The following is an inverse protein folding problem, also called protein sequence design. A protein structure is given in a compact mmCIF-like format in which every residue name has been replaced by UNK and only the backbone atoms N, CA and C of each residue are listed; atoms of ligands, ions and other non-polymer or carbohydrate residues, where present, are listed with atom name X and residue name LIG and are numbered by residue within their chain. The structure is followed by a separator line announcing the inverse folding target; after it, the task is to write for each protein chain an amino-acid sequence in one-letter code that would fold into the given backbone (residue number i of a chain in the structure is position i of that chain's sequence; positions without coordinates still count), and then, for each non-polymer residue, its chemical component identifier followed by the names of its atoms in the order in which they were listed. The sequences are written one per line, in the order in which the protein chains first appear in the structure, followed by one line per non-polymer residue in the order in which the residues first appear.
data_IF_844547476793
#
_entry.id   IF_844547476793
#
_cell.length_a   1.000
_cell.length_b   1.000
_cell.length_c   1.000
_cell.angle_alpha   90.00
_cell.angle_beta   90.00
_cell.angle_gamma   90.00
#
_symmetry.space_group_name_H-M   'P 1'
#
loop_
_entity.id
_entity.type
_entity.pdbx_description
1 polymer ?
#
# COMPACT_ATOMS: atom_id res chain seq x y z
N UNK A 1 11.04 -7.12 -30.93
CA UNK A 1 10.83 -7.41 -29.32
C UNK A 1 11.04 -6.18 -28.41
N UNK A 2 10.41 -5.23 -28.09
CA UNK A 2 10.43 -4.49 -27.54
C UNK A 2 10.75 -5.26 -26.18
N UNK A 3 12.05 -4.63 -25.23
CA UNK A 3 12.27 -4.94 -23.54
C UNK A 3 11.01 -4.65 -23.03
N UNK A 4 10.76 -5.26 -22.43
CA UNK A 4 9.21 -5.28 -21.85
C UNK A 4 9.79 -4.41 -20.60
N UNK A 5 9.70 -2.70 -20.20
CA UNK A 5 10.31 -2.15 -19.56
C UNK A 5 9.69 -1.83 -18.18
N UNK A 6 9.65 -2.73 -17.24
CA UNK A 6 9.06 -3.12 -16.06
C UNK A 6 7.56 -1.32 -15.81
N UNK A 7 6.89 -1.49 -15.69
CA UNK A 7 5.97 -0.17 -15.25
C UNK A 7 6.22 0.01 -13.90
N UNK A 8 6.88 -0.29 -12.82
CA UNK A 8 7.70 -0.32 -11.68
C UNK A 8 8.97 -0.44 -11.74
N UNK A 9 9.70 0.52 -10.65
CA UNK A 9 11.05 0.47 -10.41
C UNK A 9 11.55 0.09 -8.74
N UNK A 10 12.42 -0.51 -8.48
CA UNK A 10 12.38 -0.68 -6.74
C UNK A 10 13.24 0.81 -6.44
N UNK A 11 13.14 1.08 -5.37
CA UNK A 11 13.44 2.41 -5.06
C UNK A 11 13.98 2.24 -3.37
N UNK A 12 13.84 1.36 -2.41
CA UNK A 12 14.70 0.65 -1.99
C UNK A 12 16.03 0.12 -1.37
N UNK A 13 16.04 -0.09 -2.81
CA UNK A 13 17.14 -0.97 -2.80
C UNK A 13 18.45 -0.80 -2.13
N UNK A 14 18.61 -0.02 -1.35
CA UNK A 14 20.18 0.23 -0.25
C UNK A 14 19.34 0.20 0.99
N UNK A 15 18.35 0.16 1.37
CA UNK A 15 17.80 0.43 2.74
C UNK A 15 16.87 -1.13 3.36
N UNK A 16 17.39 -1.26 4.61
CA UNK A 16 16.24 -2.39 5.26
C UNK A 16 15.35 -2.13 5.88
N UNK A 17 14.16 -1.95 5.07
CA UNK A 17 13.02 -1.40 5.70
C UNK A 17 12.05 -2.89 6.41
N UNK A 18 11.81 -2.45 7.84
CA UNK A 18 11.69 -3.67 8.73
C UNK A 18 10.32 -3.38 9.04
N UNK A 19 9.39 -4.14 9.35
CA UNK A 19 8.00 -3.98 9.81
C UNK A 19 7.95 -5.32 10.65
N UNK A 20 7.97 -4.63 12.33
CA UNK A 20 8.18 -5.41 13.23
C UNK A 20 6.70 -6.32 13.50
N UNK A 21 7.09 -6.95 14.38
CA UNK A 21 5.81 -8.52 14.61
C UNK A 21 4.58 -7.36 15.30
N UNK A 22 3.06 -8.07 14.38
CA UNK A 22 2.17 -6.90 14.76
C UNK A 22 1.23 -7.70 15.48
N UNK A 23 0.01 -6.78 16.39
CA UNK A 23 -1.14 -7.97 17.03
C UNK A 23 -1.64 -8.35 16.02
N UNK A 24 -2.33 -7.40 14.96
CA UNK A 24 -3.55 -7.62 14.20
C UNK A 24 -4.40 -6.47 14.67
N UNK A 25 -4.46 -5.87 15.73
CA UNK A 25 -5.82 -5.45 16.70
C UNK A 25 -5.80 -4.13 15.92
N UNK A 26 -4.84 -3.45 15.40
CA UNK A 26 -4.65 -1.96 14.66
C UNK A 26 -5.67 -1.87 13.39
N UNK A 27 -6.63 -0.93 13.03
CA UNK A 27 -7.14 -1.28 11.87
C UNK A 27 -7.63 0.07 11.05
N UNK A 28 -7.59 0.31 9.72
CA UNK A 28 -7.07 1.55 9.25
C UNK A 28 -8.72 2.98 9.23
N UNK A 29 -9.65 2.18 9.48
CA UNK A 29 -11.18 2.80 9.86
C UNK A 29 -11.02 3.73 11.46
N UNK A 30 -10.22 3.03 12.58
CA UNK A 30 -10.12 3.89 13.61
C UNK A 30 -8.77 4.04 13.89
N UNK A 31 -8.22 4.43 12.82
CA UNK A 31 -6.73 5.07 12.97
C UNK A 31 -6.90 6.43 13.33
N UNK A 32 -7.61 7.04 13.43
CA UNK A 32 -7.69 8.45 13.67
C UNK A 32 -6.20 9.41 14.04
N UNK A 33 -6.05 9.13 15.26
CA UNK A 33 -4.39 9.53 15.70
C UNK A 33 -3.64 9.98 14.51
N UNK A 34 -3.51 8.94 13.83
CA UNK A 34 -2.81 8.60 11.93
C UNK A 34 -3.43 9.16 11.21
N UNK A 35 -4.33 9.00 10.56
CA UNK A 35 -4.73 9.38 9.59
C UNK A 35 -6.03 10.62 9.98
N UNK A 36 -6.02 11.25 9.75
CA UNK A 36 -6.80 12.67 9.77
C UNK A 36 -8.18 12.92 9.11
N UNK A 37 -7.87 12.13 7.95
CA UNK A 37 -9.05 11.70 7.30
C UNK A 37 -8.84 10.24 6.42
N UNK A 38 -9.95 9.63 6.81
CA UNK A 38 -10.10 8.58 6.68
C UNK A 38 -11.73 7.83 5.67
N UNK A 39 -10.92 7.71 4.58
CA UNK A 39 -12.19 7.15 3.61
C UNK A 39 -13.54 6.54 4.40
N UNK A 40 -14.87 7.10 3.62
CA UNK A 40 -15.83 6.21 4.78
C UNK A 40 -15.94 4.99 4.11
N UNK A 41 -15.20 4.40 2.65
CA UNK A 41 -16.05 3.01 1.92
C UNK A 41 -15.07 2.27 3.27
N UNK A 42 -13.87 2.23 3.80
CA UNK A 42 -13.56 1.48 4.75
C UNK A 42 -14.47 1.16 5.64
N UNK A 43 -15.25 1.78 6.47
CA UNK A 43 -16.33 1.13 7.45
C UNK A 43 -17.64 0.70 6.22
N UNK A 44 -17.83 1.32 5.01
CA UNK A 44 -19.01 1.16 4.20
C UNK A 44 -19.07 -0.22 3.73
N UNK A 45 -17.33 -0.88 3.40
CA UNK A 45 -17.33 -2.60 2.81
C UNK A 45 -16.92 -3.11 4.07
N UNK A 46 -16.85 -2.61 5.13
CA UNK A 46 -17.08 -3.29 6.04
C UNK A 46 -15.70 -4.18 6.83
N UNK A 47 -14.34 -3.15 6.26
CA UNK A 47 -12.65 -3.42 5.98
C UNK A 47 -12.73 -2.53 7.38
N UNK A 48 -13.14 -2.94 8.39
CA UNK A 48 -12.86 -1.81 9.83
C UNK A 48 -12.87 -3.61 11.05
N UNK A 49 -12.24 -4.82 10.22
CA UNK A 49 -12.09 -5.78 11.01
C UNK A 49 -10.69 -6.30 11.57
N UNK A 50 -10.49 -6.64 12.51
CA UNK A 50 -8.86 -7.15 13.30
C UNK A 50 -8.77 -7.89 12.47
N UNK A 51 -7.42 -8.00 12.20
CA UNK A 51 -6.78 -8.82 11.28
C UNK A 51 -5.61 -9.71 12.10
N UNK A 52 -5.24 -10.15 11.76
CA UNK A 52 -4.44 -11.75 12.01
C UNK A 52 -2.86 -11.14 12.61
N UNK A 53 -2.50 -11.82 13.60
CA UNK A 53 -0.90 -11.37 14.14
C UNK A 53 0.05 -11.75 13.02
N UNK A 54 1.03 -11.02 13.11
CA UNK A 54 1.85 -10.92 11.82
C UNK A 54 3.52 -11.29 12.47
N UNK A 55 4.36 -11.84 11.61
CA UNK A 55 5.84 -11.99 12.44
C UNK A 55 6.67 -10.50 11.40
N UNK A 56 7.40 -10.68 11.74
CA UNK A 56 8.73 -9.51 11.26
C UNK A 56 8.37 -9.61 10.03
N UNK A 57 8.28 -8.75 8.98
CA UNK A 57 8.90 -8.44 7.52
C UNK A 57 9.58 -7.48 7.02
N UNK A 58 10.49 -7.75 5.95
CA UNK A 58 11.73 -7.03 5.39
C UNK A 58 9.92 -5.89 4.21
N UNK A 59 10.05 -5.57 3.83
CA UNK A 59 9.39 -4.53 2.40
C UNK A 59 10.44 -3.48 2.12
N UNK A 60 9.64 -3.88 0.51
CA UNK A 60 9.74 -2.79 -0.55
C UNK A 60 9.40 -1.55 -0.97
N UNK A 61 10.09 -0.73 -1.51
CA UNK A 61 9.39 0.23 -2.07
C UNK A 61 10.05 0.61 -3.35
N UNK A 62 8.90 0.21 -4.27
CA UNK A 62 8.88 0.62 -5.64
C UNK A 62 8.10 1.91 -5.86
N UNK A 63 8.62 2.75 -7.40
CA UNK A 63 7.72 3.82 -7.65
C UNK A 63 6.99 2.99 -9.45
N UNK A 64 6.22 3.83 -9.42
CA UNK A 64 5.83 3.75 -10.73
C UNK A 64 6.60 3.73 -11.89
N UNK A 65 6.64 3.71 -12.87
CA UNK A 65 7.80 4.50 -14.47
C UNK A 65 6.81 4.35 -15.47
N UNK A 66 5.87 3.52 -15.54
CA UNK A 66 4.97 3.94 -17.23
C UNK A 66 3.24 3.86 -16.63
N UNK A 67 2.75 4.51 -17.41
CA UNK A 67 1.00 4.58 -16.91
C UNK A 67 0.59 3.41 -16.72
N UNK A 68 -0.02 2.50 -15.58
CA UNK A 68 -0.72 1.33 -14.90
C UNK A 68 -1.47 1.47 -14.15
N UNK A 69 -2.57 0.44 -14.59
CA UNK A 69 -3.85 -0.15 -13.47
C UNK A 69 -3.09 -0.69 -12.11
N UNK A 70 -3.55 -0.57 -11.33
CA UNK A 70 -3.19 -1.57 -9.87
C UNK A 70 -3.03 -2.75 -10.23
N UNK A 71 -3.98 -4.15 -11.19
CA UNK A 71 -3.61 -5.25 -11.53
C UNK A 71 -2.04 -5.33 -12.58
N UNK A 72 -1.12 -4.29 -13.19
CA UNK A 72 -0.33 -4.15 -13.60
C UNK A 72 1.05 -4.15 -12.77
N UNK A 73 0.92 -2.72 -11.97
CA UNK A 73 1.62 -2.38 -10.91
C UNK A 73 2.10 -3.70 -10.07
N UNK A 74 1.29 -4.40 -9.84
CA UNK A 74 1.61 -4.92 -8.81
C UNK A 74 1.78 -6.44 -9.22
N UNK A 75 1.16 -6.90 -10.61
CA UNK A 75 1.74 -8.05 -11.54
C UNK A 75 3.40 -8.03 -12.11
N UNK A 76 3.73 -6.83 -12.39
CA UNK A 76 5.19 -6.68 -12.63
C UNK A 76 6.38 -6.39 -11.54
N UNK A 77 5.61 -7.08 -10.48
CA UNK A 77 6.34 -6.76 -8.76
C UNK A 77 6.19 -8.45 -8.39
N UNK A 78 5.11 -9.50 -8.86
CA UNK A 78 4.67 -10.67 -8.57
C UNK A 78 3.49 -10.83 -9.58
N UNK A 79 3.03 -11.99 -9.62
CA UNK A 79 2.08 -13.00 -10.22
C UNK A 79 1.30 -13.34 -8.38
N UNK A 80 2.19 -13.54 -7.90
CA UNK A 80 1.51 -14.37 -6.51
C UNK A 80 1.19 -13.29 -5.46
N UNK A 81 0.49 -12.75 -6.26
CA UNK A 81 -0.70 -11.12 -5.13
C UNK A 81 -0.32 -11.69 -3.98
N UNK A 82 -0.97 -12.99 -3.12
CA UNK A 82 -0.79 -13.46 -1.57
C UNK A 82 0.74 -12.97 -0.66
N UNK A 83 1.90 -12.75 -2.06
CA UNK A 83 2.96 -12.52 -1.22
C UNK A 83 3.21 -11.05 -0.73
N UNK A 84 2.46 -10.11 -1.97
CA UNK A 84 2.29 -9.01 -1.99
C UNK A 84 1.47 -8.19 -0.86
N UNK A 85 0.55 -9.04 -0.07
CA UNK A 85 -0.42 -8.43 0.56
C UNK A 85 0.25 -7.76 1.82
N UNK A 86 -0.10 -6.79 2.50
CA UNK A 86 0.02 -6.31 4.09
C UNK A 86 -1.47 -6.39 4.15
N UNK A 87 -1.31 -6.49 6.05
CA UNK A 87 -2.37 -6.25 7.19
C UNK A 87 -2.77 -4.57 7.41
N UNK A 88 -3.68 -4.35 7.63
CA UNK A 88 -3.88 -2.96 8.07
C UNK A 88 -3.28 -2.40 9.04
N UNK A 89 -2.75 -3.14 10.14
CA UNK A 89 -1.80 -3.00 11.16
C UNK A 89 -0.15 -2.50 10.55
N UNK A 90 -0.06 -3.25 10.17
CA UNK A 90 1.41 -3.35 9.22
C UNK A 90 1.46 -2.06 7.91
N UNK A 91 0.37 -1.52 7.76
CA UNK A 91 0.35 -0.11 7.01
C UNK A 91 0.28 0.79 8.01
N UNK A 92 -0.32 0.93 8.95
CA UNK A 92 -0.63 1.92 10.07
C UNK A 92 0.67 1.84 10.30
N UNK A 93 1.79 0.94 10.78
CA UNK A 93 2.73 1.04 11.43
C UNK A 93 3.98 1.07 10.53
N UNK A 94 3.69 0.82 9.38
CA UNK A 94 4.65 1.39 7.95
C UNK A 94 4.73 3.28 8.02
N UNK A 95 3.69 3.73 7.77
CA UNK A 95 3.03 5.01 7.59
C UNK A 95 3.54 5.77 9.29
N UNK A 96 3.61 5.22 10.41
CA UNK A 96 4.25 5.76 11.83
C UNK A 96 5.81 6.12 11.39
N UNK A 97 6.40 5.11 10.90
CA UNK A 97 7.80 4.81 11.07
C UNK A 97 8.49 5.08 9.72
N UNK A 98 7.97 5.16 9.16
CA UNK A 98 8.72 5.49 7.96
C UNK A 98 8.13 6.86 6.92
N UNK A 99 7.51 7.94 7.56
CA UNK A 99 7.04 9.13 7.08
C UNK A 99 7.87 9.45 5.86
N UNK A 100 8.92 9.25 5.37
CA UNK A 100 9.96 10.00 3.98
C UNK A 100 9.46 9.02 3.22
N UNK A 101 8.94 7.72 3.01
CA UNK A 101 8.36 7.11 2.40
C UNK A 101 7.30 7.15 2.21
N UNK A 102 6.38 7.77 2.48
CA UNK A 102 4.88 8.47 2.05
C UNK A 102 5.15 9.45 1.73
N UNK A 103 4.11 9.28 0.38
CA UNK A 103 4.06 10.79 -0.64
C UNK A 103 2.89 11.90 -0.47
N UNK A 104 3.65 13.24 -0.80
CA UNK A 104 2.55 13.96 -0.95
C UNK A 104 1.72 14.65 -1.81
N UNK A 105 1.85 13.66 -2.92
CA UNK A 105 0.83 14.38 -4.18
C UNK A 105 -0.04 13.40 -4.17
N UNK A 106 0.97 11.94 -4.80
CA UNK A 106 0.40 10.80 -5.00
C UNK A 106 0.21 10.27 -4.35
N UNK A 107 -0.29 8.93 -4.15
CA UNK A 107 -0.74 8.26 -2.71
C UNK A 107 0.43 7.09 -2.71
N UNK A 108 0.72 6.56 -1.75
CA UNK A 108 1.66 5.44 -1.46
C UNK A 108 0.51 4.26 -1.19
N UNK A 109 0.64 3.09 -2.27
CA UNK A 109 -0.41 2.28 -1.95
C UNK A 109 0.30 0.98 -1.57
N UNK A 110 -0.60 -0.06 -0.84
CA UNK A 110 -0.85 -1.06 -0.35
C UNK A 110 -1.53 -1.96 -0.30
N UNK A 111 -1.33 -3.38 -0.91
CA UNK A 111 -2.26 -4.27 -1.28
C UNK A 111 -2.69 -4.80 -0.10
N UNK A 112 -3.75 -5.32 0.61
CA UNK A 112 -4.58 -5.54 1.45
C UNK A 112 -5.31 -6.71 0.91
N UNK A 113 -5.64 -8.10 1.87
CA UNK A 113 -6.57 -8.57 1.44
C UNK A 113 -6.78 -8.92 2.41
N UNK A 114 -8.53 -8.95 2.26
CA UNK A 114 -9.86 -8.41 3.39
C UNK A 114 -10.60 -9.48 2.33
N UNK A 115 -11.55 -10.67 2.94
CA UNK A 115 -12.50 -11.08 2.54
C UNK A 115 -12.85 -11.56 1.45
N UNK A 116 -11.91 -12.45 0.91
CA UNK A 116 -11.12 -13.42 0.37
C UNK A 116 -11.23 -12.79 -1.00
N UNK A 117 -11.01 -11.13 -1.00
CA UNK A 117 -10.94 -10.30 -2.50
C UNK A 117 -9.82 -9.04 -1.95
N UNK A 118 -9.26 -8.40 -3.00
CA UNK A 118 -8.02 -7.77 -2.56
C UNK A 118 -8.47 -6.62 -2.96
N UNK A 119 -7.48 -5.37 -1.86
CA UNK A 119 -8.33 -3.77 -1.22
C UNK A 119 -7.18 -3.11 -1.50
N UNK A 120 -6.90 -1.70 -2.07
CA UNK A 120 -5.75 -0.94 -2.48
C UNK A 120 -5.92 0.32 -1.19
N UNK A 121 -5.02 -0.08 -0.20
CA UNK A 121 -4.94 1.27 0.43
C UNK A 121 -3.74 2.07 -0.24
N UNK A 122 -4.45 3.45 0.02
CA UNK A 122 -4.04 4.71 -0.70
C UNK A 122 -4.01 5.95 0.06
N UNK A 123 -2.32 5.90 0.49
CA UNK A 123 -2.07 6.73 1.78
C UNK A 123 -1.53 7.76 1.02
N UNK A 124 -1.68 8.85 1.33
CA UNK A 124 -0.99 10.68 1.02
C UNK A 124 -1.12 11.50 2.34
N UNK A 125 -0.18 12.21 2.59
CA UNK A 125 -0.04 13.47 2.79
C UNK A 125 -1.23 13.90 2.38
N UNK A 126 -2.05 14.74 2.95
CA UNK A 126 -2.97 16.30 2.08
C UNK A 126 -2.69 16.93 3.43
N UNK A 127 -1.59 18.28 2.88
CA UNK A 127 -1.22 19.59 3.80
C UNK A 127 -0.74 18.68 4.96
N UNK A 128 -0.34 18.96 5.99
CA UNK A 128 0.63 18.25 6.76
C UNK A 128 -0.04 16.64 7.49
N UNK A 129 -1.18 16.19 7.44
CA UNK A 129 -2.07 15.46 7.76
C UNK A 129 -1.71 14.34 7.19
N UNK A 130 -1.60 12.76 7.61
CA UNK A 130 -2.36 11.71 6.46
C UNK A 130 -3.34 11.45 6.23
N UNK A 131 -3.74 10.92 5.15
CA UNK A 131 -5.32 10.69 4.63
C UNK A 131 -5.10 9.10 3.88
N UNK A 132 -6.18 8.65 4.31
CA UNK A 132 -6.07 7.13 4.13
C UNK A 132 -7.98 6.88 2.91
N UNK A 133 -7.25 6.49 1.63
CA UNK A 133 -8.64 6.19 1.04
C UNK A 133 -7.88 4.94 0.79
N UNK A 134 -9.37 3.91 0.06
CA UNK A 134 -9.18 2.60 -0.37
C UNK A 134 -10.25 2.61 -1.67
N UNK A 135 -9.28 1.72 -2.66
CA UNK A 135 -10.28 1.18 -3.58
C UNK A 135 -10.15 -0.14 -3.50
N UNK A 136 -10.39 -0.89 -4.83
CA UNK A 136 -10.83 -2.26 -5.08
C UNK A 136 -9.67 -2.58 -6.02
N UNK A 137 -8.93 -3.72 -5.56
CA UNK A 137 -7.80 -3.76 -6.37
C UNK A 137 -8.16 -4.11 -7.97
N UNK A 138 -9.24 -4.49 -8.25
CA UNK A 138 -9.97 -4.48 -9.73
C UNK A 138 -10.52 -2.83 -10.40
N UNK A 139 -10.00 -1.81 -9.57
CA UNK A 139 -10.42 -0.34 -10.24
C UNK A 139 -9.71 -0.12 -10.88
N UNK A 140 -9.97 0.21 -12.17
CA UNK A 140 -9.24 0.26 -13.60
C UNK A 140 -8.72 1.80 -13.80
N UNK A 141 -8.34 2.51 -12.61
CA UNK A 141 -8.28 3.80 -12.88
C UNK A 141 -6.59 4.02 -13.77
N UNK A 142 -6.16 4.53 -14.25
CA UNK A 142 -5.10 4.38 -14.87
C UNK A 142 -4.31 5.60 -14.05
N UNK A 143 -3.45 4.86 -13.61
CA UNK A 143 -2.36 5.97 -13.10
C UNK A 143 -1.46 6.50 -13.95
N UNK A 144 -1.23 7.61 -13.76
CA UNK A 144 0.31 8.32 -14.88
C UNK A 144 1.07 8.43 -13.81
N UNK A 145 2.72 8.15 -14.84
CA UNK A 145 3.78 7.83 -14.32
C UNK A 145 4.70 9.21 -14.02
N UNK A 146 3.73 10.10 -14.91
CA UNK A 146 4.29 11.49 -14.30
C UNK A 146 4.18 12.14 -13.37
N UNK A 147 3.65 11.27 -12.62
CA UNK A 147 2.76 11.50 -11.18
C UNK A 147 2.84 10.58 -10.26
N UNK A 148 4.39 9.58 -9.77
CA UNK A 148 4.48 8.32 -9.72
C UNK A 148 3.47 8.12 -8.46
N UNK A 149 2.82 7.30 -8.38
CA UNK A 149 2.39 6.59 -6.74
C UNK A 149 3.95 5.72 -6.43
N UNK A 150 4.08 5.45 -4.73
CA UNK A 150 4.91 4.32 -4.45
C UNK A 150 4.00 3.63 -4.38
N UNK A 151 4.62 2.05 -4.16
CA UNK A 151 3.93 0.57 -4.15
C UNK A 151 4.82 0.26 -3.18
N UNK A 152 4.24 -0.30 -1.88
CA UNK A 152 4.65 -1.04 -0.73
C UNK A 152 4.26 -2.25 -0.77
N UNK A 153 5.48 -3.14 -0.55
CA UNK A 153 5.53 -4.84 -0.75
C UNK A 153 6.36 -5.31 0.50
N UNK A 154 5.96 -6.31 1.26
CA UNK A 154 6.48 -7.35 1.71
C UNK A 154 7.55 -8.18 0.66
N UNK A 155 9.08 -7.80 1.23
CA UNK A 155 9.93 -8.28 0.18
C UNK A 155 10.13 -10.07 0.91
N UNK A 156 10.33 -10.84 0.41
CA UNK A 156 10.16 -12.79 0.29
C UNK A 156 10.77 -13.05 -0.73
#
# INVERSE_FOLDING_TARGET
MRDSESDVRLISGGESLVIEPQDGQAVIARAEKIFKEIDADFRKWELDRHGKRTDTILVDVYELVSDAVFLDMFSCISLEWDKLVMTQSQVIWFCRKYPKWIRRIHPTLFLMDEFDDYYIASIRYYRPDLHAGVFHFSYDYNWKSKYPPRIVVPHR
#
